data_IF_423151166571
#
_entry.id   IF_423151166571
#
_cell.length_a   1.000
_cell.length_b   1.000
_cell.length_c   1.000
_cell.angle_alpha   90.00
_cell.angle_beta   90.00
_cell.angle_gamma   90.00
#
_symmetry.space_group_name_H-M   'P 1'
#
loop_
_entity.id
_entity.type
_entity.pdbx_description
1 polymer ?
#
# COMPACT_ATOMS: atom_id res chain seq x y z
N UNK A 1 32.44 -18.71 0.39
CA UNK A 1 31.36 -18.18 1.11
C UNK A 1 30.71 -17.46 1.13
N UNK A 2 29.67 -17.67 0.17
CA UNK A 2 28.40 -16.23 0.09
C UNK A 2 27.37 -16.45 1.27
N UNK A 3 27.72 -15.44 1.68
CA UNK A 3 26.69 -14.61 2.78
C UNK A 3 25.28 -14.74 2.28
N UNK A 4 24.48 -15.69 2.61
CA UNK A 4 22.77 -15.61 2.40
C UNK A 4 22.92 -14.96 3.72
N UNK A 5 22.61 -13.89 3.83
CA UNK A 5 22.18 -13.28 4.97
C UNK A 5 21.51 -11.71 4.92
N UNK A 6 20.70 -11.52 3.81
CA UNK A 6 19.88 -10.65 3.60
C UNK A 6 18.63 -10.57 3.38
N UNK A 7 18.18 -11.50 3.85
CA UNK A 7 16.45 -11.38 3.34
C UNK A 7 15.85 -11.46 4.22
N UNK A 8 15.71 -11.72 5.71
CA UNK A 8 14.49 -11.82 6.39
C UNK A 8 13.93 -10.20 6.71
N UNK A 9 15.50 -9.39 6.81
CA UNK A 9 14.92 -8.01 7.08
C UNK A 9 14.22 -6.93 6.33
N UNK A 10 14.21 -7.00 4.91
CA UNK A 10 13.84 -6.28 4.09
C UNK A 10 12.43 -6.79 3.92
N UNK A 11 11.78 -7.65 3.97
CA UNK A 11 10.40 -7.99 4.16
C UNK A 11 9.79 -7.53 5.73
N UNK A 12 10.60 -7.42 6.74
CA UNK A 12 9.92 -7.58 8.01
C UNK A 12 8.98 -6.07 7.66
N UNK A 13 9.09 -5.22 7.54
CA UNK A 13 8.08 -4.31 7.34
C UNK A 13 7.38 -4.09 6.78
N UNK A 14 7.27 -4.87 5.63
CA UNK A 14 5.92 -5.54 4.42
C UNK A 14 5.27 -6.45 5.26
N UNK A 15 5.93 -7.38 6.01
CA UNK A 15 5.00 -8.36 6.75
C UNK A 15 4.09 -7.67 8.31
N UNK A 16 4.66 -6.74 8.85
CA UNK A 16 3.61 -5.88 9.86
C UNK A 16 2.92 -5.24 9.11
N UNK A 17 3.13 -4.68 8.20
CA UNK A 17 2.21 -3.89 7.48
C UNK A 17 1.02 -4.58 7.14
N UNK A 18 1.38 -6.01 6.32
CA UNK A 18 -0.15 -7.11 6.10
C UNK A 18 -0.70 -7.40 7.21
N UNK A 19 -0.63 -7.67 8.55
CA UNK A 19 -1.11 -7.34 9.71
C UNK A 19 -1.79 -6.55 10.50
N UNK A 20 -1.62 -5.32 9.56
CA UNK A 20 -2.03 -3.99 9.49
C UNK A 20 -3.36 -3.42 8.80
N UNK A 21 -3.37 -4.20 7.97
CA UNK A 21 -3.98 -4.10 6.85
C UNK A 21 -5.86 -3.92 7.31
N UNK A 22 -6.53 -3.03 6.57
CA UNK A 22 -7.67 -2.59 7.02
C UNK A 22 -8.63 -3.07 5.95
N UNK A 23 -10.10 -3.25 6.79
CA UNK A 23 -11.02 -3.87 6.53
C UNK A 23 -11.17 -3.16 5.03
N UNK A 24 -12.83 -3.58 4.53
CA UNK A 24 -12.69 -3.02 3.32
C UNK A 24 -14.12 -1.98 3.89
N UNK A 25 -14.03 -1.88 4.92
CA UNK A 25 -15.80 -0.77 5.30
C UNK A 25 -14.50 0.56 5.79
N UNK A 26 -13.37 0.05 6.24
CA UNK A 26 -12.39 0.95 6.85
C UNK A 26 -12.76 2.49 5.79
N UNK A 27 -12.10 3.59 6.31
CA UNK A 27 -12.72 4.85 5.46
C UNK A 27 -11.30 4.86 4.28
N UNK A 28 -11.66 5.68 3.55
CA UNK A 28 -10.82 6.02 2.21
C UNK A 28 -9.45 5.99 3.05
N UNK A 29 -9.53 7.24 3.61
CA UNK A 29 -8.13 8.02 4.07
C UNK A 29 -7.46 6.68 4.86
N UNK A 30 -7.39 5.67 5.76
CA UNK A 30 -7.24 4.96 6.18
C UNK A 30 -6.83 3.54 5.18
N UNK A 31 -7.01 3.33 3.95
CA UNK A 31 -6.89 2.27 3.30
C UNK A 31 -5.85 2.75 2.20
N UNK A 32 -6.25 4.06 2.26
CA UNK A 32 -4.98 4.71 0.79
C UNK A 32 -3.85 5.12 1.70
N UNK A 33 -3.82 5.93 3.46
CA UNK A 33 -2.86 5.99 4.36
C UNK A 33 -1.77 4.27 4.43
N UNK A 34 -2.73 3.22 4.19
CA UNK A 34 -1.99 1.90 4.21
C UNK A 34 -1.16 1.35 2.64
N UNK A 35 -2.40 1.38 1.98
CA UNK A 35 -1.31 1.09 0.58
C UNK A 35 -0.44 1.88 0.19
N UNK A 36 -0.38 3.38 0.41
CA UNK A 36 0.85 4.29 0.53
C UNK A 36 2.45 3.69 1.07
N UNK A 37 1.95 3.49 2.66
CA UNK A 37 2.95 2.51 3.57
C UNK A 37 3.74 0.99 2.40
N UNK A 38 2.71 0.35 2.41
CA UNK A 38 2.78 -0.83 1.50
C UNK A 38 3.64 -0.90 0.73
N UNK A 39 3.57 0.45 -0.33
CA UNK A 39 4.03 0.49 -1.56
C UNK A 39 5.49 1.13 -1.39
N UNK A 40 5.88 2.06 -0.22
CA UNK A 40 7.01 2.34 0.55
C UNK A 40 8.26 0.97 1.00
N UNK A 41 7.42 0.45 1.71
CA UNK A 41 8.38 -1.01 2.06
C UNK A 41 8.31 -2.25 1.09
N UNK A 42 7.42 -2.14 0.30
CA UNK A 42 7.98 -3.31 -1.06
C UNK A 42 9.13 -2.60 -2.28
N UNK A 43 9.03 -0.89 -1.96
CA UNK A 43 10.19 -0.46 -2.98
C UNK A 43 11.11 -0.79 -1.67
N UNK A 44 11.15 -0.65 -1.03
CA UNK A 44 12.75 -1.26 -0.34
C UNK A 44 12.77 -2.98 0.00
N UNK A 45 12.01 -3.23 -0.47
CA UNK A 45 12.64 -4.93 -0.21
C UNK A 45 12.77 -5.02 -1.63
N UNK A 46 12.54 -4.19 -2.96
CA UNK A 46 13.15 -4.17 -4.37
C UNK A 46 11.46 -4.67 -5.15
N UNK A 47 11.16 -5.18 -4.51
CA UNK A 47 9.79 -5.40 -4.82
C UNK A 47 9.04 -4.28 -5.95
N UNK A 48 9.31 -4.01 -6.65
CA UNK A 48 8.99 -2.20 -7.42
C UNK A 48 7.72 -2.38 -8.22
N UNK A 49 7.62 -3.53 -9.08
CA UNK A 49 6.27 -3.57 -9.46
C UNK A 49 5.09 -3.75 -8.28
N UNK A 50 4.83 -4.61 -7.57
CA UNK A 50 4.40 -4.43 -6.51
C UNK A 50 4.00 -3.25 -6.00
N UNK A 51 5.20 -2.46 -5.73
CA UNK A 51 5.22 -0.83 -4.78
C UNK A 51 3.76 -0.23 -5.89
N UNK A 52 4.47 -0.58 -7.18
CA UNK A 52 3.51 0.67 -8.24
C UNK A 52 2.29 -0.15 -8.15
N UNK A 53 1.94 -1.47 -8.01
CA UNK A 53 0.22 -1.62 -8.16
C UNK A 53 -0.33 -0.83 -6.81
N UNK A 54 0.49 -0.83 -5.76
CA UNK A 54 0.15 -0.63 -4.03
C UNK A 54 0.04 0.98 -4.29
N UNK A 55 0.75 1.98 -5.19
CA UNK A 55 0.11 3.26 -5.35
C UNK A 55 -0.45 3.50 -6.56
N UNK A 56 -0.60 2.96 -7.58
CA UNK A 56 -2.19 2.97 -8.46
C UNK A 56 -2.94 2.37 -7.65
N UNK A 57 -3.48 1.29 -7.06
CA UNK A 57 -4.38 1.37 -5.78
C UNK A 57 -5.13 2.20 -5.11
N UNK A 58 -4.05 3.06 -4.20
CA UNK A 58 -4.22 4.39 -3.44
C UNK A 58 -4.70 5.44 -4.34
N UNK A 59 -4.16 5.54 -5.45
CA UNK A 59 -4.74 6.51 -6.55
C UNK A 59 -5.77 6.35 -7.03
N UNK A 60 -6.63 5.55 -7.19
CA UNK A 60 -7.55 4.83 -7.25
C UNK A 60 -8.98 4.81 -6.52
N UNK A 61 -8.36 4.51 -5.08
CA UNK A 61 -9.46 4.96 -4.01
C UNK A 61 -9.34 6.58 -3.84
N UNK A 62 -8.43 7.75 -3.87
CA UNK A 62 -8.42 8.69 -3.87
C UNK A 62 -8.84 9.18 -5.29
N UNK A 63 -9.38 8.62 -6.39
CA UNK A 63 -10.14 9.27 -7.37
C UNK A 63 -11.56 8.95 -7.20
N UNK A 64 -11.59 7.41 -7.02
CA UNK A 64 -13.31 7.71 -6.59
C UNK A 64 -13.41 8.52 -5.40
N UNK A 65 -12.79 8.88 -4.59
CA UNK A 65 -13.25 9.96 -3.28
C UNK A 65 -13.84 11.06 -4.10
N UNK A 66 -12.82 11.77 -5.20
CA UNK A 66 -12.85 13.14 -5.77
C UNK A 66 -14.08 13.04 -6.37
N UNK A 67 -14.01 12.02 -7.30
CA UNK A 67 -15.65 11.64 -8.32
C UNK A 67 -16.91 11.45 -7.42
N UNK A 68 -16.77 11.11 -6.24
CA UNK A 68 -17.99 10.88 -5.05
C UNK A 68 -18.06 12.94 -4.84
N UNK A 69 -16.97 13.33 -4.59
CA UNK A 69 -17.51 15.01 -3.96
C UNK A 69 -17.63 15.77 -5.15
N UNK A 70 -17.26 15.41 -6.77
CA UNK A 70 -17.14 16.32 -7.71
C UNK A 70 -18.65 15.78 -8.39
N UNK A 71 -19.04 14.16 -8.34
CA UNK A 71 -20.22 14.12 -8.57
C UNK A 71 -21.61 14.46 -7.87
N UNK A 72 -21.29 15.16 -7.03
CA UNK A 72 -22.33 15.63 -6.49
C UNK A 72 -23.56 15.08 -5.83
N UNK A 73 -23.91 14.96 -4.72
CA UNK A 73 -25.50 14.75 -4.41
C UNK A 73 -26.77 14.63 -5.00
N UNK A 74 -27.14 13.35 -5.75
CA UNK A 74 -29.00 13.34 -6.07
C UNK A 74 -29.11 12.02 -5.58
#
# INVERSE_FOLDING_TARGET
>A
MVGTTTEPTLFAPVLELMGQRPSAAAPSEDRTRWLLRMAEALGEAGLIEAADTAREAAVEIVRETVEAVAGGGR
#
